data_IF_123155244803
#
_entry.id   IF_123155244803
#
_cell.length_a   1.000
_cell.length_b   1.000
_cell.length_c   1.000
_cell.angle_alpha   90.00
_cell.angle_beta   90.00
_cell.angle_gamma   90.00
#
_symmetry.space_group_name_H-M   'P 1'
#
loop_
_entity.id
_entity.type
_entity.pdbx_description
1 polymer ?
#
# COMPACT_ATOMS: atom_id res chain seq x y z
N UNK A 1 -2.03 5.12 8.29
CA UNK A 1 -1.32 4.26 9.42
C UNK A 1 -1.97 4.96 10.36
N UNK A 2 -1.75 6.54 10.56
CA UNK A 2 -1.85 6.68 12.33
C UNK A 2 -3.53 6.25 12.41
N UNK A 3 -4.59 6.35 11.79
CA UNK A 3 -5.89 5.60 12.19
C UNK A 3 -5.70 4.43 11.92
N UNK A 4 -4.87 3.61 12.18
CA UNK A 4 -5.47 1.92 12.24
C UNK A 4 -4.24 2.10 13.20
N UNK A 5 -3.21 2.41 13.96
CA UNK A 5 -2.75 2.56 15.43
C UNK A 5 -3.81 3.11 16.24
N UNK A 6 -4.66 4.00 16.33
CA UNK A 6 -5.13 4.79 16.84
C UNK A 6 -6.58 4.17 17.24
N UNK A 7 -6.81 2.92 16.12
CA UNK A 7 -7.98 2.04 16.36
C UNK A 7 -7.32 0.86 16.99
N UNK A 8 -6.59 0.42 16.91
CA UNK A 8 -5.79 -0.78 17.81
C UNK A 8 -5.60 -0.31 19.45
N UNK A 9 -4.77 1.00 19.40
CA UNK A 9 -4.28 1.34 20.96
C UNK A 9 -6.16 1.42 21.38
N UNK A 10 -7.33 1.95 21.00
CA UNK A 10 -8.95 1.90 21.49
C UNK A 10 -9.09 1.06 21.74
N UNK A 11 -8.81 -0.30 21.33
CA UNK A 11 -9.41 -1.60 21.61
C UNK A 11 -8.80 -2.51 22.49
N UNK A 12 -6.90 -2.27 22.13
CA UNK A 12 -6.02 -3.23 23.19
C UNK A 12 -5.09 -2.38 24.15
N UNK A 13 -5.30 -1.00 24.46
CA UNK A 13 -4.78 -0.08 25.18
C UNK A 13 -3.41 0.00 25.17
N UNK A 14 -2.86 -0.70 23.88
CA UNK A 14 -0.98 -0.59 23.50
C UNK A 14 -0.83 0.22 22.57
N UNK A 15 0.16 0.79 23.02
CA UNK A 15 0.63 1.68 21.50
C UNK A 15 2.01 0.42 21.07
N UNK A 16 1.09 0.14 19.94
CA UNK A 16 1.93 -0.75 18.92
C UNK A 16 2.18 -0.10 17.49
N UNK A 17 2.74 1.10 17.59
CA UNK A 17 3.52 1.90 17.11
C UNK A 17 4.23 1.49 15.96
N UNK A 18 6.06 0.92 16.65
CA UNK A 18 6.75 0.15 16.16
C UNK A 18 6.47 -1.08 15.01
N UNK A 19 5.56 -1.95 15.72
CA UNK A 19 5.13 -2.98 14.77
C UNK A 19 4.32 -2.88 13.69
N UNK A 20 3.61 -1.80 13.58
CA UNK A 20 2.75 -1.38 12.74
C UNK A 20 3.73 -0.84 11.35
N UNK A 21 5.24 -0.04 11.76
CA UNK A 21 5.87 0.68 11.11
C UNK A 21 6.89 -0.79 10.44
N UNK A 22 7.00 -1.31 11.76
CA UNK A 22 8.48 -2.91 11.20
C UNK A 22 7.75 -3.56 9.86
N UNK A 23 6.22 -3.82 10.01
CA UNK A 23 5.55 -4.88 9.23
C UNK A 23 5.06 -3.46 7.91
N UNK A 24 4.95 -2.60 7.74
CA UNK A 24 5.04 -1.77 6.45
C UNK A 24 6.57 -1.53 5.53
N UNK A 25 7.35 -1.31 6.30
CA UNK A 25 8.56 -1.09 5.75
C UNK A 25 8.77 -2.59 4.85
N UNK A 26 8.59 -3.38 6.22
CA UNK A 26 8.75 -5.04 4.77
C UNK A 26 8.02 -5.07 4.05
N UNK A 27 6.66 -4.43 4.21
CA UNK A 27 5.51 -4.93 3.23
C UNK A 27 6.34 -3.94 2.16
N UNK A 28 6.68 -2.87 1.95
CA UNK A 28 7.07 -2.12 1.58
C UNK A 28 8.71 -2.34 0.08
N UNK A 29 9.48 -3.24 1.17
CA UNK A 29 10.72 -3.95 0.56
C UNK A 29 10.00 -4.99 -0.33
N UNK A 30 9.22 -5.82 -0.11
CA UNK A 30 8.81 -6.85 -0.36
C UNK A 30 7.94 -6.38 -1.89
N UNK A 31 7.26 -5.26 -1.81
CA UNK A 31 6.79 -4.51 -2.99
C UNK A 31 7.62 -4.21 -4.14
N UNK A 32 9.24 -3.70 -3.43
CA UNK A 32 9.67 -2.90 -4.52
C UNK A 32 10.73 -4.58 -5.03
N UNK A 33 10.75 -5.69 -4.39
CA UNK A 33 11.18 -6.71 -4.66
C UNK A 33 10.60 -7.63 -6.19
N UNK A 34 8.45 -7.84 -5.79
CA UNK A 34 8.14 -8.07 -6.39
C UNK A 34 8.31 -7.23 -7.68
N UNK A 35 7.86 -6.19 -8.03
CA UNK A 35 8.06 -4.73 -9.34
C UNK A 35 8.85 -5.28 -9.76
N UNK A 36 10.25 -5.20 -9.17
CA UNK A 36 11.73 -5.66 -10.03
C UNK A 36 11.49 -7.34 -10.77
N UNK A 37 11.08 -8.01 -10.17
CA UNK A 37 11.02 -9.41 -11.12
C UNK A 37 9.79 -9.50 -11.86
N UNK A 38 8.77 -8.61 -11.70
CA UNK A 38 7.83 -8.25 -12.72
C UNK A 38 8.09 -7.68 -14.06
N UNK A 39 9.21 -6.49 -13.87
CA UNK A 39 9.54 -6.00 -14.90
C UNK A 39 10.89 -6.51 -15.50
N UNK A 40 11.58 -7.80 -15.03
CA UNK A 40 12.17 -8.20 -15.86
C UNK A 40 10.91 -9.21 -16.50
N UNK A 41 10.16 -9.75 -16.25
CA UNK A 41 9.14 -10.92 -17.35
C UNK A 41 8.66 -10.01 -18.18
N UNK A 42 8.32 -8.46 -17.69
CA UNK A 42 7.68 -8.06 -18.91
C UNK A 42 9.14 -7.61 -20.02
N UNK A 43 9.98 -7.58 -19.86
CA UNK A 43 11.03 -7.49 -20.66
C UNK A 43 11.40 -9.01 -21.83
N UNK A 44 11.26 -10.13 -21.22
CA UNK A 44 11.26 -11.36 -21.50
C UNK A 44 9.88 -11.72 -22.64
N UNK A 45 8.85 -11.26 -22.24
CA UNK A 45 7.61 -11.62 -22.78
C UNK A 45 7.41 -10.17 -23.96
N UNK A 46 7.79 -8.97 -23.96
CA UNK A 46 7.80 -7.78 -24.75
C UNK A 46 8.30 -7.85 -26.19
N UNK A 47 9.43 -9.73 -25.78
CA UNK A 47 10.58 -9.94 -27.21
C UNK A 47 11.98 -8.60 -27.15
N UNK A 48 12.21 -8.50 -25.79
CA UNK A 48 13.23 -7.48 -25.82
C UNK A 48 14.38 -8.18 -26.07
N UNK A 49 15.41 -7.86 -27.35
CA UNK A 49 16.72 -8.43 -28.03
C UNK A 49 17.94 -7.48 -27.00
N UNK A 50 18.93 -7.75 -26.06
CA UNK A 50 19.98 -7.29 -25.77
C UNK A 50 20.63 -6.61 -27.15
N UNK A 51 21.36 -5.27 -26.61
CA UNK A 51 22.53 -4.88 -27.52
C UNK A 51 21.72 -4.69 -29.37
N UNK A 52 20.47 -4.40 -29.74
CA UNK A 52 20.11 -4.06 -30.87
C UNK A 52 18.60 -3.14 -30.69
N UNK A 53 18.68 -2.20 -31.90
CA UNK A 53 17.48 -1.30 -31.59
C UNK A 53 16.34 -2.50 -32.02
N UNK A 54 15.74 -2.03 -30.83
CA UNK A 54 14.42 -2.57 -30.91
C UNK A 54 13.36 -2.35 -31.86
N UNK A 55 12.44 -3.05 -32.47
CA UNK A 55 11.64 -3.13 -33.49
C UNK A 55 10.37 -1.97 -32.84
N UNK A 56 9.46 -1.35 -33.97
CA UNK A 56 8.35 -0.76 -32.95
C UNK A 56 7.10 -1.75 -32.47
N UNK A 57 7.19 -2.97 -32.88
CA UNK A 57 6.00 -3.65 -32.57
C UNK A 57 6.48 -4.09 -30.92
N UNK A 58 8.01 -3.98 -30.74
CA UNK A 58 8.87 -4.80 -29.56
C UNK A 58 8.78 -3.20 -28.17
N UNK A 59 8.75 -2.32 -28.76
CA UNK A 59 8.49 -1.10 -28.38
C UNK A 59 6.80 -0.71 -27.73
N UNK A 60 6.13 -0.98 -28.78
CA UNK A 60 5.02 -1.01 -28.48
C UNK A 60 4.39 -1.83 -27.26
N UNK A 61 4.58 -3.57 -27.68
CA UNK A 61 4.55 -4.41 -26.65
C UNK A 61 4.91 -4.14 -25.30
N UNK A 62 6.05 -3.71 -25.13
CA UNK A 62 6.74 -2.83 -24.06
C UNK A 62 5.65 -1.98 -23.14
N UNK A 63 5.33 -1.22 -23.64
CA UNK A 63 4.56 -0.09 -23.18
C UNK A 63 2.99 -0.48 -23.24
N UNK A 64 2.27 -1.62 -23.79
CA UNK A 64 0.76 -2.16 -23.64
C UNK A 64 1.04 -2.77 -22.56
N UNK A 65 1.70 -4.17 -22.14
CA UNK A 65 2.68 -4.74 -21.17
C UNK A 65 2.55 -3.70 -19.61
N UNK A 66 2.86 -2.74 -19.63
CA UNK A 66 3.19 -1.74 -18.57
C UNK A 66 1.88 -1.00 -18.04
N UNK A 67 0.65 -0.58 -19.34
CA UNK A 67 -0.33 0.19 -18.99
C UNK A 67 -0.96 -0.82 -18.27
N UNK A 68 -1.30 -1.90 -19.27
CA UNK A 68 -2.15 -2.77 -18.51
C UNK A 68 -1.97 -3.53 -17.35
N UNK A 69 -0.75 -3.51 -16.53
CA UNK A 69 -0.53 -4.35 -15.21
C UNK A 69 -0.73 -2.80 -14.17
N UNK A 70 -0.03 -1.43 -14.85
CA UNK A 70 -0.37 -0.85 -13.87
C UNK A 70 -1.76 -0.43 -13.86
N UNK A 71 -2.74 -0.59 -14.97
CA UNK A 71 -3.99 -0.23 -14.91
C UNK A 71 -4.54 -1.54 -13.95
N UNK A 72 -4.51 -2.97 -13.97
CA UNK A 72 -4.50 -3.43 -13.17
C UNK A 72 -4.42 -3.30 -11.85
N UNK A 73 -3.25 -2.99 -10.86
CA UNK A 73 -2.72 -2.64 -10.00
C UNK A 73 -3.58 -1.65 -9.51
N UNK A 74 -3.81 -0.31 -9.79
CA UNK A 74 -4.63 0.29 -9.62
C UNK A 74 -6.31 0.32 -9.26
N UNK A 75 -6.75 -0.90 -10.20
CA UNK A 75 -8.15 -1.24 -9.90
C UNK A 75 -8.44 -1.78 -9.11
N UNK A 76 -7.07 -2.74 -8.62
CA UNK A 76 -7.40 -3.24 -7.38
C UNK A 76 -6.92 -2.81 -6.11
N UNK A 77 -6.18 -1.63 -6.25
CA UNK A 77 -6.23 -0.72 -5.22
C UNK A 77 -7.67 -0.31 -4.78
N UNK A 78 -7.90 0.11 -5.85
CA UNK A 78 -9.01 1.35 -5.75
C UNK A 78 -10.08 0.30 -4.99
N UNK A 79 -10.74 -1.03 -5.65
CA UNK A 79 -11.71 -1.75 -5.43
C UNK A 79 -11.09 -1.99 -3.19
N UNK A 80 -9.65 -2.17 -3.41
CA UNK A 80 -9.71 -2.54 -1.77
C UNK A 80 -10.03 -1.12 -1.20
N UNK A 81 -9.34 -0.19 -1.42
CA UNK A 81 -9.93 1.03 -1.24
C UNK A 81 -11.49 1.37 -0.60
N UNK A 82 -12.14 1.03 -1.58
CA UNK A 82 -13.76 0.69 -1.25
C UNK A 82 -14.02 -0.75 0.09
N UNK A 83 -13.63 -1.27 -0.16
CA UNK A 83 -13.99 -2.19 1.19
C UNK A 83 -12.93 -2.08 2.72
N UNK A 84 -12.52 -0.74 2.81
CA UNK A 84 -11.53 -0.15 4.04
C UNK A 84 -12.31 0.69 4.61
N UNK A 85 -12.81 0.46 5.74
CA UNK A 85 -13.95 0.35 6.95
C UNK A 85 -13.69 1.89 7.75
N UNK A 86 -12.15 2.04 7.60
CA UNK A 86 -12.33 3.69 8.29
C UNK A 86 -12.08 5.08 7.59
N UNK A 87 -13.47 5.18 7.46
CA UNK A 87 -14.09 6.69 7.16
C UNK A 87 -13.64 7.66 7.94
N UNK A 88 -13.64 9.11 6.84
CA UNK A 88 -13.03 10.08 8.19
C UNK A 88 -14.52 10.36 9.24
N UNK A 89 -15.60 9.89 9.75
CA UNK A 89 -16.52 9.73 10.61
C UNK A 89 -15.74 8.83 11.76
N UNK A 90 -15.65 7.92 11.41
CA UNK A 90 -15.32 6.62 12.20
C UNK A 90 -13.64 6.95 12.87
N UNK A 91 -12.64 8.18 12.34
CA UNK A 91 -11.58 8.29 12.54
C UNK A 91 -11.52 9.54 13.57
N UNK A 92 -12.47 10.75 13.33
CA UNK A 92 -12.74 11.68 14.77
C UNK A 92 -13.35 10.61 15.51
N UNK A 93 -14.78 9.78 15.47
CA UNK A 93 -15.35 9.19 16.62
C UNK A 93 -13.76 8.23 17.51
N UNK A 94 -13.20 7.54 17.01
CA UNK A 94 -11.90 7.04 17.65
C UNK A 94 -11.05 7.98 18.43
N UNK A 95 -10.44 9.39 17.57
CA UNK A 95 -9.58 10.53 18.46
C UNK A 95 -10.48 10.88 19.36
N UNK A 96 -11.35 11.22 19.26
CA UNK A 96 -12.35 11.52 20.52
C UNK A 96 -12.27 10.68 21.62
N UNK A 97 -12.64 9.25 21.45
CA UNK A 97 -12.52 8.50 22.82
C UNK A 97 -11.54 8.22 23.39
N UNK A 98 -9.98 8.34 22.50
CA UNK A 98 -8.98 8.27 23.22
C UNK A 98 -8.47 9.81 23.76
N UNK A 99 -8.82 10.29 23.15
CA UNK A 99 -8.59 12.44 24.31
C UNK A 99 -9.60 11.88 25.61
N UNK A 100 -10.99 11.63 25.27
CA UNK A 100 -11.90 11.65 26.77
C UNK A 100 -10.90 10.66 27.44
N UNK A 101 -10.82 9.72 27.07
CA UNK A 101 -9.83 9.04 27.90
C UNK A 101 -8.49 9.06 28.96
N UNK A 102 -7.62 9.60 28.15
CA UNK A 102 -6.78 10.77 28.83
C UNK A 102 -7.00 11.83 29.56
N UNK A 103 -8.02 12.66 29.74
CA UNK A 103 -8.38 13.96 30.32
C UNK A 103 -9.02 12.68 31.68
N UNK A 104 -9.49 11.51 31.95
CA UNK A 104 -9.73 11.14 32.86
C UNK A 104 -8.70 10.53 33.82
N UNK A 105 -7.41 10.01 33.23
CA UNK A 105 -6.22 9.61 33.98
C UNK A 105 -5.55 10.74 34.03
N UNK A 106 -5.68 12.41 33.70
CA UNK A 106 -4.69 13.11 34.20
C UNK A 106 -5.27 13.91 35.45
N UNK A 107 -6.93 13.25 35.73
CA UNK A 107 -7.40 14.40 37.04
C UNK A 107 -7.61 13.22 38.25
N UNK A 108 -6.37 12.20 38.34
CA UNK A 108 -6.24 11.56 39.43
C UNK A 108 -4.65 11.42 39.33
#
# INVERSE_FOLDING_TARGET
>A
MADICDTDELKTGLRREGMFGAVYAFMNKTSTACVTIVAGYVLVLSGYQEGMIQSPETLFMMRLLFIVITVACLSISLFLTFLFPITEQTAREVRARLDARKNTHADK
#
